data_IF_214011744211
#
_entry.id   IF_214011744211
#
_cell.length_a   1.000
_cell.length_b   1.000
_cell.length_c   1.000
_cell.angle_alpha   90.00
_cell.angle_beta   90.00
_cell.angle_gamma   90.00
#
_symmetry.space_group_name_H-M   'P 1'
#
loop_
_entity.id
_entity.type
_entity.pdbx_description
1 polymer ?
#
# COMPACT_ATOMS: atom_id res chain seq x y z
N UNK A 1 -10.39 -6.12 56.25
CA UNK A 1 -10.04 -7.57 56.57
C UNK A 1 -11.32 -8.47 55.72
N UNK A 2 -10.87 -8.83 53.91
CA UNK A 2 -11.35 -9.71 53.40
C UNK A 2 -10.78 -11.11 53.68
N UNK A 3 -11.53 -12.08 54.12
CA UNK A 3 -11.29 -13.72 53.94
C UNK A 3 -11.64 -14.10 52.69
N UNK A 4 -10.13 -14.12 51.80
CA UNK A 4 -10.42 -14.98 50.71
C UNK A 4 -10.02 -16.67 50.63
N UNK A 5 -11.29 -16.75 50.24
CA UNK A 5 -11.51 -18.28 50.47
C UNK A 5 -10.58 -19.01 49.70
N UNK A 6 -10.06 -20.28 50.31
CA UNK A 6 -8.94 -21.10 49.85
C UNK A 6 -8.61 -22.21 48.98
N UNK A 7 -10.35 -22.45 48.76
CA UNK A 7 -10.63 -23.27 47.62
C UNK A 7 -10.53 -22.71 46.63
N UNK A 8 -11.12 -21.76 45.81
CA UNK A 8 -10.68 -21.11 44.62
C UNK A 8 -9.38 -21.03 44.18
N UNK A 9 -7.76 -21.19 44.97
CA UNK A 9 -6.90 -21.38 44.93
C UNK A 9 -6.50 -22.74 44.19
N UNK A 10 -6.84 -23.37 44.20
CA UNK A 10 -6.57 -24.98 43.99
C UNK A 10 -6.91 -25.26 42.61
N UNK A 11 -8.30 -24.99 42.25
CA UNK A 11 -8.53 -25.01 41.06
C UNK A 11 -7.53 -24.25 39.43
N UNK A 12 -7.48 -22.98 40.05
CA UNK A 12 -6.50 -22.55 39.39
C UNK A 12 -4.83 -23.15 39.31
N UNK A 13 -4.41 -24.14 40.11
CA UNK A 13 -2.99 -24.94 39.43
C UNK A 13 -3.78 -26.39 38.46
N UNK A 14 -4.25 -26.52 38.85
CA UNK A 14 -4.42 -27.95 37.88
C UNK A 14 -4.35 -27.54 36.40
N UNK A 15 -5.14 -26.55 35.86
CA UNK A 15 -5.18 -26.15 34.48
C UNK A 15 -3.60 -25.70 34.07
N UNK A 16 -2.47 -25.69 34.44
CA UNK A 16 -1.44 -25.15 34.35
C UNK A 16 -0.75 -26.07 33.68
N UNK A 17 -0.93 -27.02 34.37
CA UNK A 17 0.14 -28.87 34.42
C UNK A 17 0.18 -29.55 32.67
N UNK A 18 -0.75 -29.20 31.88
CA UNK A 18 -1.30 -29.77 30.96
C UNK A 18 -0.34 -28.93 29.50
N UNK A 19 -0.20 -27.91 29.69
CA UNK A 19 0.61 -27.33 28.47
C UNK A 19 2.15 -27.48 28.28
N UNK A 20 2.75 -28.20 28.81
CA UNK A 20 4.60 -28.45 28.44
C UNK A 20 4.84 -29.48 27.61
N UNK A 21 3.77 -30.61 27.11
CA UNK A 21 4.02 -32.01 26.33
C UNK A 21 3.68 -31.93 25.08
N UNK A 22 3.71 -30.40 24.26
CA UNK A 22 3.30 -30.31 22.90
C UNK A 22 4.57 -29.66 22.21
N UNK A 23 5.75 -29.47 23.18
CA UNK A 23 7.06 -29.09 22.22
C UNK A 23 7.87 -29.84 21.03
N UNK A 24 6.44 -30.70 20.61
CA UNK A 24 7.28 -31.23 19.09
C UNK A 24 8.71 -30.09 18.71
N UNK A 25 9.61 -30.96 18.57
CA UNK A 25 10.66 -30.24 18.05
C UNK A 25 10.38 -29.66 16.48
N UNK A 26 10.66 -28.20 16.26
CA UNK A 26 9.90 -28.05 14.57
C UNK A 26 10.93 -28.31 13.86
N UNK A 27 11.43 -29.78 12.93
CA UNK A 27 11.80 -29.88 12.25
C UNK A 27 12.33 -28.82 11.27
N UNK A 28 13.41 -28.24 11.02
CA UNK A 28 13.43 -26.98 10.11
C UNK A 28 12.62 -27.41 8.44
N UNK A 29 11.63 -26.85 8.45
CA UNK A 29 11.05 -26.90 7.36
C UNK A 29 12.36 -26.97 5.98
N UNK A 30 12.26 -27.33 4.88
CA UNK A 30 13.11 -27.03 4.24
C UNK A 30 12.17 -26.57 3.55
N UNK A 31 13.16 -24.99 2.93
CA UNK A 31 12.42 -23.56 2.40
C UNK A 31 12.09 -24.11 1.17
N UNK A 32 10.77 -24.22 0.77
CA UNK A 32 9.85 -24.76 -0.32
C UNK A 32 10.63 -23.70 -1.18
N UNK A 33 11.23 -24.63 -2.44
CA UNK A 33 11.63 -23.86 -3.48
C UNK A 33 10.35 -23.17 -4.24
N UNK A 34 10.82 -22.04 -4.17
CA UNK A 34 9.48 -20.92 -4.84
C UNK A 34 9.54 -21.30 -6.40
N UNK A 35 8.77 -21.82 -6.45
CA UNK A 35 8.28 -21.50 -7.76
C UNK A 35 7.82 -20.28 -8.33
N UNK A 36 8.69 -20.09 -9.45
CA UNK A 36 8.28 -18.47 -10.35
C UNK A 36 7.16 -18.10 -10.04
N UNK A 37 6.85 -17.20 -9.37
CA UNK A 37 5.52 -16.46 -9.26
C UNK A 37 5.70 -15.99 -10.03
N UNK A 38 5.04 -16.25 -10.83
CA UNK A 38 4.33 -15.86 -12.64
C UNK A 38 3.97 -14.09 -11.79
N UNK A 39 4.38 -13.07 -12.21
CA UNK A 39 3.45 -12.29 -11.36
C UNK A 39 2.21 -11.72 -12.66
N UNK A 40 1.66 -11.31 -11.86
CA UNK A 40 0.07 -11.06 -12.75
C UNK A 40 0.20 -9.58 -13.50
N UNK A 41 1.28 -9.24 -13.97
CA UNK A 41 1.72 -8.31 -14.80
C UNK A 41 2.68 -9.14 -16.08
N UNK A 42 3.15 -9.85 -15.38
CA UNK A 42 3.81 -10.92 -16.67
C UNK A 42 2.42 -11.38 -17.51
N UNK A 43 1.36 -11.91 -16.86
CA UNK A 43 0.22 -12.71 -17.15
C UNK A 43 -0.84 -11.93 -18.29
N UNK A 44 -1.36 -10.64 -17.46
CA UNK A 44 -2.04 -9.73 -18.54
C UNK A 44 -1.40 -8.92 -18.85
N UNK A 45 -0.35 -8.26 -18.88
CA UNK A 45 0.63 -7.04 -19.59
C UNK A 45 0.67 -7.28 -20.79
N UNK A 46 0.26 -8.12 -21.72
CA UNK A 46 0.28 -8.59 -22.81
C UNK A 46 -1.00 -7.64 -23.70
N UNK A 47 -0.88 -7.13 -24.57
CA UNK A 47 -1.67 -6.09 -25.30
C UNK A 47 -2.89 -7.05 -25.81
N UNK A 48 -1.91 -8.19 -26.29
CA UNK A 48 -2.54 -9.06 -27.68
C UNK A 48 -3.45 -9.91 -26.60
N UNK A 49 -3.29 -10.20 -25.81
CA UNK A 49 -4.15 -11.06 -24.85
C UNK A 49 -5.87 -10.64 -25.27
N UNK A 50 -6.39 -11.97 -25.58
CA UNK A 50 -7.42 -11.99 -26.16
C UNK A 50 -8.68 -10.92 -25.21
N UNK A 51 -9.61 -10.06 -25.77
CA UNK A 51 -10.98 -9.66 -25.29
C UNK A 51 -11.10 -10.16 -23.99
N UNK A 52 -11.10 -10.65 -23.19
CA UNK A 52 -11.97 -12.08 -22.11
C UNK A 52 -12.40 -10.92 -21.05
N UNK A 53 -13.76 -10.86 -20.42
CA UNK A 53 -13.88 -9.93 -19.25
C UNK A 53 -13.26 -10.43 -17.67
N UNK A 54 -12.14 -11.30 -17.83
CA UNK A 54 -11.23 -11.51 -17.10
C UNK A 54 -9.83 -10.60 -17.69
N UNK A 55 -9.36 -10.44 -18.59
CA UNK A 55 -8.44 -9.88 -18.88
C UNK A 55 -8.80 -8.15 -18.66
N UNK A 56 -10.16 -7.77 -19.37
CA UNK A 56 -10.78 -6.48 -19.03
C UNK A 56 -10.61 -6.10 -17.24
N UNK A 57 -10.59 -7.12 -16.56
CA UNK A 57 -10.76 -6.84 -15.43
C UNK A 57 -9.60 -6.72 -15.14
N UNK A 58 -8.30 -7.43 -15.29
CA UNK A 58 -6.73 -7.52 -15.13
C UNK A 58 -6.45 -6.28 -14.91
N UNK A 59 -6.72 -5.84 -16.41
CA UNK A 59 -5.72 -4.35 -17.60
C UNK A 59 -6.60 -3.53 -15.97
N UNK A 60 -8.19 -3.59 -15.85
CA UNK A 60 -8.29 -2.65 -15.27
C UNK A 60 -7.84 -2.44 -13.36
N UNK A 61 -8.00 -3.48 -12.82
CA UNK A 61 -6.65 -3.84 -11.59
C UNK A 61 -5.63 -3.67 -11.36
N UNK A 62 -4.92 -3.52 -12.75
CA UNK A 62 -3.71 -3.12 -12.53
C UNK A 62 -3.15 -1.58 -12.92
N UNK A 63 -3.90 -0.86 -13.56
CA UNK A 63 -4.07 0.33 -14.17
C UNK A 63 -4.69 1.05 -13.08
N UNK A 64 -5.47 0.70 -11.42
CA UNK A 64 -6.27 1.32 -10.41
C UNK A 64 -4.64 1.27 -9.72
N UNK A 65 -3.96 0.45 -9.33
CA UNK A 65 -2.58 -0.46 -8.78
C UNK A 65 -1.61 1.11 -9.35
N UNK A 66 -1.41 0.94 -10.27
CA UNK A 66 -0.51 2.25 -10.90
C UNK A 66 -0.74 3.51 -10.48
N UNK A 67 -2.10 4.03 -10.43
CA UNK A 67 -2.42 5.43 -10.33
C UNK A 67 -2.59 5.58 -8.73
N UNK A 68 -2.61 4.12 -8.00
CA UNK A 68 -2.20 4.37 -6.51
C UNK A 68 -1.17 4.48 -5.89
N UNK A 69 -0.20 3.53 -6.81
CA UNK A 69 1.15 4.04 -6.42
C UNK A 69 1.59 5.69 -7.18
N UNK A 70 1.37 6.06 -8.25
CA UNK A 70 1.66 7.27 -8.11
C UNK A 70 1.00 8.21 -7.44
N UNK A 71 -0.53 8.49 -6.81
CA UNK A 71 -1.01 8.83 -5.70
C UNK A 71 -0.02 9.27 -4.30
N UNK A 72 0.14 7.72 -3.92
CA UNK A 72 1.11 7.33 -2.67
C UNK A 72 2.32 7.92 -2.59
N UNK A 73 2.98 8.68 -3.86
CA UNK A 73 4.13 8.94 -4.37
C UNK A 73 3.88 10.52 -4.02
N UNK A 74 3.15 11.01 -4.32
CA UNK A 74 2.40 12.61 -4.19
C UNK A 74 2.39 12.56 -2.38
N UNK A 75 1.67 11.81 -1.62
CA UNK A 75 1.85 12.16 -0.43
C UNK A 75 2.92 11.55 0.40
N UNK A 76 3.90 11.39 -0.30
CA UNK A 76 5.32 10.74 0.51
C UNK A 76 5.96 9.33 0.75
N UNK A 77 4.48 8.68 -0.08
CA UNK A 77 4.78 7.28 0.26
C UNK A 77 5.35 6.61 -0.57
N UNK A 78 6.87 7.00 -1.35
CA UNK A 78 7.78 6.24 -1.54
C UNK A 78 8.12 5.13 -1.83
N UNK A 79 8.01 3.94 -3.03
CA UNK A 79 9.15 2.31 -3.05
C UNK A 79 7.36 1.86 -2.19
N UNK A 80 6.30 2.20 -2.62
CA UNK A 80 4.65 1.55 -2.31
C UNK A 80 4.87 0.38 -3.22
N UNK A 81 4.52 -0.94 -2.62
CA UNK A 81 3.75 -1.55 -3.75
C UNK A 81 2.41 -2.05 -3.63
N UNK A 82 1.29 -2.04 -4.15
CA UNK A 82 -0.17 -1.62 -4.55
C UNK A 82 -0.87 -3.00 -5.31
N UNK A 83 -1.33 -3.25 -4.67
CA UNK A 83 -2.32 -4.69 -5.35
C UNK A 83 -3.94 -3.97 -4.98
N UNK A 84 -4.38 -4.75 -5.95
CA UNK A 84 -6.47 -4.13 -6.77
C UNK A 84 -7.07 -5.60 -6.68
N UNK A 85 -7.71 -6.38 -6.38
CA UNK A 85 -8.46 -7.12 -6.51
C UNK A 85 -10.03 -6.80 -6.85
N UNK A 86 -10.78 -6.27 -7.65
CA UNK A 86 -11.99 -5.83 -8.01
C UNK A 86 -13.02 -6.75 -8.39
N UNK A 87 -12.70 -8.71 -8.12
CA UNK A 87 -13.29 -10.04 -8.06
C UNK A 87 -13.28 -10.61 -7.11
N UNK A 88 -15.05 -11.51 -7.15
CA UNK A 88 -14.73 -13.03 -6.40
C UNK A 88 -15.54 -12.57 -5.49
N UNK A 89 -15.75 -11.14 -5.07
CA UNK A 89 -16.65 -10.48 -4.21
C UNK A 89 -16.26 -9.01 -3.87
N UNK A 90 -16.08 -8.81 -2.74
CA UNK A 90 -16.09 -7.24 -2.43
C UNK A 90 -14.76 -6.75 -3.10
N UNK A 91 -14.57 -5.71 -3.58
CA UNK A 91 -13.64 -4.91 -3.83
C UNK A 91 -12.54 -4.81 -2.62
N UNK A 92 -10.92 -5.37 -3.03
CA UNK A 92 -9.84 -5.21 -1.79
C UNK A 92 -8.50 -4.14 -2.60
N UNK A 93 -7.65 -3.94 -1.48
CA UNK A 93 -7.03 -2.84 -1.96
C UNK A 93 -5.46 -3.54 -1.05
N UNK A 94 -4.63 -3.94 -1.23
CA UNK A 94 -3.80 -4.02 -0.27
C UNK A 94 -1.86 -2.89 -0.53
N UNK A 95 -1.67 -2.55 0.66
CA UNK A 95 -0.80 -1.02 0.11
C UNK A 95 0.50 -1.29 1.20
N UNK A 96 1.56 -1.99 0.78
CA UNK A 96 2.58 -2.23 1.26
C UNK A 96 3.59 -1.32 1.15
N UNK A 97 4.95 -0.70 2.17
CA UNK A 97 5.94 0.62 1.68
C UNK A 97 6.81 0.15 3.01
N UNK A 98 7.60 0.51 2.77
CA UNK A 98 8.79 0.78 3.84
C UNK A 98 9.67 2.62 3.68
N UNK A 99 9.27 3.26 4.42
CA UNK A 99 9.56 5.06 4.53
C UNK A 99 10.73 4.54 5.61
N UNK A 100 11.70 5.37 4.99
CA UNK A 100 13.27 5.81 5.78
C UNK A 100 12.84 7.13 6.54
N UNK A 101 13.14 6.70 8.09
CA UNK A 101 13.24 7.78 8.69
C UNK A 101 12.00 8.27 9.42
N UNK A 102 10.81 7.57 9.37
CA UNK A 102 9.49 8.16 9.41
C UNK A 102 8.94 7.86 11.21
N UNK A 103 9.03 8.85 11.84
CA UNK A 103 8.32 8.29 13.25
C UNK A 103 7.50 8.00 13.47
N UNK A 104 6.42 7.46 14.40
CA UNK A 104 5.44 6.54 14.40
C UNK A 104 4.27 7.20 14.65
N UNK A 105 3.87 8.29 14.61
CA UNK A 105 2.94 9.34 14.35
C UNK A 105 3.05 9.82 13.07
N UNK A 106 3.90 9.92 12.10
CA UNK A 106 3.99 10.08 10.70
C UNK A 106 3.57 9.14 9.62
N UNK A 107 3.98 7.71 10.59
CA UNK A 107 3.32 6.22 9.90
C UNK A 107 1.88 6.52 9.96
N UNK A 108 1.22 6.56 11.25
CA UNK A 108 -0.04 6.67 11.37
C UNK A 108 -1.06 7.30 10.75
N UNK A 109 -0.17 8.71 10.41
CA UNK A 109 -1.28 10.00 9.54
C UNK A 109 -0.81 9.14 8.59
N UNK A 110 0.45 8.75 7.64
CA UNK A 110 0.12 8.36 6.85
C UNK A 110 -0.86 7.03 6.15
N UNK A 111 -0.76 6.07 7.57
CA UNK A 111 -1.55 5.21 7.06
C UNK A 111 -3.09 5.67 6.88
N UNK A 112 -3.55 6.28 7.59
CA UNK A 112 -4.92 6.85 7.41
C UNK A 112 -5.15 8.08 6.37
N UNK A 113 -4.47 8.54 5.83
CA UNK A 113 -4.08 9.05 4.51
C UNK A 113 -4.01 8.36 3.48
N UNK A 114 -3.36 7.37 3.56
CA UNK A 114 -3.76 6.35 2.22
C UNK A 114 -4.65 5.29 2.32
N UNK A 115 -5.36 4.95 3.50
CA UNK A 115 -6.73 4.86 3.47
C UNK A 115 -7.61 5.47 2.65
N UNK A 116 -7.81 6.79 3.14
CA UNK A 116 -8.43 7.68 2.76
C UNK A 116 -8.54 7.33 0.90
N UNK A 117 -7.35 7.93 0.56
CA UNK A 117 -6.81 7.80 -0.81
C UNK A 117 -7.42 6.49 -1.69
N UNK A 118 -7.41 5.18 -1.14
CA UNK A 118 -7.74 3.96 -1.69
C UNK A 118 -9.45 3.91 -1.88
N UNK A 119 -9.82 4.21 -0.91
CA UNK A 119 -11.38 4.54 -0.85
C UNK A 119 -12.06 5.99 -1.78
N UNK A 120 -11.25 7.01 -1.68
CA UNK A 120 -11.75 7.66 -3.26
C UNK A 120 -11.18 7.23 -4.52
N UNK A 121 -10.48 6.65 -4.60
CA UNK A 121 -9.59 5.86 -6.03
C UNK A 121 -10.49 4.53 -6.69
N UNK A 122 -11.14 3.93 -5.44
CA UNK A 122 -11.49 2.12 -6.10
C UNK A 122 -13.19 2.46 -5.61
N UNK A 123 -13.84 2.32 -6.88
CA UNK A 123 -15.60 2.32 -6.90
C UNK A 123 -16.09 0.95 -5.78
N UNK A 124 -16.29 1.48 -5.12
CA UNK A 124 -17.07 -0.17 -4.56
C UNK A 124 -16.72 -0.66 -3.12
N UNK A 125 -15.24 0.06 -2.85
CA UNK A 125 -14.28 -0.41 -1.39
C UNK A 125 -14.89 0.25 -0.56
N UNK A 126 -15.06 -0.85 0.61
CA UNK A 126 -15.30 -0.56 1.88
C UNK A 126 -13.87 -0.28 3.20
N UNK A 127 -13.94 0.36 3.55
CA UNK A 127 -13.21 0.42 4.48
C UNK A 127 -12.83 -1.04 5.79
N UNK A 128 -12.99 -1.82 4.74
CA UNK A 128 -12.69 -3.45 5.93
C UNK A 128 -12.02 -4.35 4.54
N UNK A 129 -12.53 -3.41 2.87
CA UNK A 129 -11.39 -3.99 2.33
C UNK A 129 -9.79 -3.27 2.04
N UNK A 130 -9.65 -2.47 2.76
CA UNK A 130 -8.31 -1.62 2.65
C UNK A 130 -7.41 -2.17 3.86
N UNK A 131 -5.87 -2.63 3.37
CA UNK A 131 -5.07 -3.19 3.90
C UNK A 131 -3.85 -2.72 3.76
N UNK A 132 -3.28 -1.57 4.74
CA UNK A 132 -2.03 -1.18 4.94
C UNK A 132 -0.96 -1.31 5.67
N UNK A 133 0.04 -2.08 5.20
CA UNK A 133 1.33 -2.29 5.66
C UNK A 133 2.39 -0.83 5.65
N UNK A 134 2.40 -0.02 6.31
CA UNK A 134 3.48 0.71 6.32
C UNK A 134 4.73 0.55 7.38
N UNK A 135 5.86 0.20 7.08
CA UNK A 135 7.08 0.10 7.90
C UNK A 135 8.37 0.98 7.95
N UNK A 136 8.33 1.80 9.27
CA UNK A 136 9.78 3.08 9.40
C UNK A 136 10.48 1.64 9.00
N UNK A 137 11.51 2.24 8.12
CA UNK A 137 13.02 1.37 7.18
C UNK A 137 13.29 1.38 9.11
N UNK A 138 14.41 0.07 10.05
CA UNK A 138 15.00 0.37 10.69
C UNK A 138 16.57 0.40 10.28
N UNK A 139 17.50 1.44 11.35
CA UNK A 139 18.83 1.46 10.72
C UNK A 139 19.87 -0.60 10.45
N UNK A 140 18.95 -1.38 11.06
CA UNK A 140 19.25 -2.44 11.09
C UNK A 140 18.91 -2.67 9.73
N UNK A 141 17.73 -2.75 9.59
CA UNK A 141 16.91 -3.13 8.35
C UNK A 141 18.03 -2.74 6.65
N UNK A 142 18.59 -1.36 7.19
CA UNK A 142 19.29 -0.73 6.12
C UNK A 142 20.34 -1.36 6.05
N UNK A 143 21.13 -2.03 6.80
CA UNK A 143 22.29 -2.52 6.92
C UNK A 143 22.64 -4.23 6.29
N UNK A 144 20.82 -4.62 6.70
CA UNK A 144 20.80 -5.88 5.65
C UNK A 144 20.37 -5.48 4.16
N UNK A 145 19.31 -4.80 4.34
CA UNK A 145 19.01 -4.22 2.39
C UNK A 145 20.52 -4.05 1.31
N UNK A 146 21.63 -3.47 1.62
CA UNK A 146 22.67 -3.42 1.02
C UNK A 146 23.34 -4.24 0.32
N UNK A 147 23.13 -5.55 0.59
CA UNK A 147 23.71 -7.02 0.15
C UNK A 147 22.83 -7.23 -0.94
N UNK A 148 21.81 -7.70 -1.00
CA UNK A 148 21.23 -8.22 -1.24
C UNK A 148 20.24 -7.73 -2.72
N UNK A 149 20.88 -7.62 -3.68
CA UNK A 149 20.07 -7.24 -4.90
C UNK A 149 20.82 -6.60 -5.88
N UNK A 150 22.17 -6.61 -6.00
CA UNK A 150 23.24 -6.36 -7.40
C UNK A 150 23.01 -7.62 -8.36
N UNK A 151 21.89 -7.89 -8.98
CA UNK A 151 22.28 -8.74 -10.38
C UNK A 151 23.39 -8.48 -10.73
N UNK A 152 24.75 -9.83 -10.45
CA UNK A 152 25.69 -9.83 -11.24
C UNK A 152 25.30 -9.55 -12.77
N UNK A 153 25.48 -8.34 -13.43
CA UNK A 153 25.55 -8.85 -15.10
C UNK A 153 26.76 -9.12 -15.72
N UNK A 154 27.31 -9.77 -14.53
CA UNK A 154 28.51 -10.27 -15.34
C UNK A 154 28.49 -11.66 -16.68
N UNK A 155 27.15 -11.94 -16.92
CA UNK A 155 26.94 -13.15 -17.66
C UNK A 155 26.75 -12.89 -19.29
N UNK A 156 26.30 -11.92 -19.35
CA UNK A 156 25.82 -11.46 -20.63
C UNK A 156 26.59 -10.31 -21.44
N UNK A 157 28.04 -10.02 -21.70
CA UNK A 157 28.80 -9.32 -22.65
C UNK A 157 29.60 -10.52 -23.73
N UNK A 158 28.70 -11.04 -24.68
CA UNK A 158 29.01 -11.43 -25.87
C UNK A 158 27.92 -11.17 -26.58
N UNK A 159 28.57 -9.61 -27.44
CA UNK A 159 27.82 -9.25 -28.84
C UNK A 159 26.89 -8.71 -29.03
N UNK A 160 26.88 -7.25 -29.20
CA UNK A 160 26.49 -6.07 -28.97
C UNK A 160 27.08 -4.69 -29.29
N UNK A 161 28.00 -4.33 -30.02
CA UNK A 161 28.81 -3.13 -30.07
C UNK A 161 27.65 -2.54 -30.81
N UNK A 162 26.97 -1.26 -30.26
CA UNK A 162 26.37 -0.33 -30.65
C UNK A 162 26.20 1.15 -30.50
N UNK A 163 26.77 1.68 -31.25
CA UNK A 163 27.62 3.38 -30.69
C UNK A 163 26.26 4.00 -30.04
N UNK A 164 26.39 4.66 -29.17
CA UNK A 164 26.25 6.76 -29.42
C UNK A 164 25.52 6.75 -29.62
N UNK A 165 24.85 7.37 -28.93
CA UNK A 165 24.28 9.45 -28.47
C UNK A 165 23.38 9.60 -27.42
N UNK A 166 23.42 9.73 -25.89
CA UNK A 166 23.99 11.43 -26.14
C UNK A 166 22.98 12.13 -26.42
N UNK A 167 22.43 12.40 -25.37
CA UNK A 167 20.88 13.25 -24.96
C UNK A 167 21.18 13.58 -23.18
N UNK A 168 21.93 14.61 -22.98
CA UNK A 168 20.77 15.23 -21.78
C UNK A 168 19.55 15.75 -22.04
N UNK A 169 19.05 15.26 -20.58
CA UNK A 169 17.72 15.99 -20.15
C UNK A 169 17.92 16.54 -18.90
N UNK A 170 18.15 17.01 -18.48
CA UNK A 170 18.07 18.05 -17.08
C UNK A 170 16.56 18.81 -17.13
N UNK A 171 15.92 18.34 -16.11
CA UNK A 171 14.67 19.64 -15.57
C UNK A 171 13.29 19.72 -16.35
N UNK A 172 12.63 19.36 -15.98
CA UNK A 172 11.25 19.07 -16.04
C UNK A 172 10.00 18.83 -15.28
N UNK A 173 10.66 18.02 -14.19
CA UNK A 173 9.89 17.71 -12.86
C UNK A 173 9.31 19.31 -12.34
N UNK A 174 9.89 20.24 -11.99
CA UNK A 174 9.41 21.35 -10.98
C UNK A 174 8.34 21.70 -11.61
N UNK A 175 8.29 22.28 -12.78
CA UNK A 175 7.41 23.18 -13.30
C UNK A 175 5.58 22.35 -13.22
N UNK A 176 6.12 21.01 -12.90
CA UNK A 176 4.42 20.43 -13.02
C UNK A 176 4.12 20.19 -11.40
N UNK A 177 4.47 20.26 -10.53
CA UNK A 177 4.17 20.85 -9.19
C UNK A 177 3.69 21.93 -9.02
N UNK A 178 4.17 22.61 -9.51
CA UNK A 178 3.36 24.39 -9.10
C UNK A 178 1.89 24.32 -10.48
N UNK A 179 1.80 23.95 -11.74
CA UNK A 179 0.29 23.57 -12.13
C UNK A 179 -0.34 23.10 -11.02
N UNK A 180 0.21 22.06 -10.55
CA UNK A 180 -1.02 20.56 -9.94
C UNK A 180 -1.49 21.50 -8.55
N UNK A 181 -0.37 21.99 -7.83
CA UNK A 181 -0.89 23.05 -6.20
C UNK A 181 -1.74 24.03 -6.77
N UNK A 182 -2.15 25.12 -7.85
CA UNK A 182 -2.67 25.50 -8.56
C UNK A 182 -3.88 25.25 -8.73
N UNK A 183 -4.12 24.21 -9.72
CA UNK A 183 -5.64 23.34 -9.69
C UNK A 183 -6.38 23.14 -8.80
N UNK A 184 -5.55 22.37 -7.39
CA UNK A 184 -5.90 22.08 -6.24
C UNK A 184 -6.65 23.00 -5.97
N UNK A 185 -6.44 24.20 -5.38
CA UNK A 185 -6.32 25.24 -5.14
C UNK A 185 -7.58 26.35 -5.66
N UNK A 186 -7.85 26.12 -6.64
CA UNK A 186 -8.95 26.50 -7.65
C UNK A 186 -10.36 25.87 -7.08
N UNK A 187 -10.06 24.34 -6.88
CA UNK A 187 -11.22 23.43 -6.78
C UNK A 187 -12.09 23.47 -5.34
N UNK A 188 -10.70 23.73 -4.18
CA UNK A 188 -10.87 23.85 -3.11
C UNK A 188 -12.21 25.04 -2.79
N UNK A 189 -11.41 26.47 -3.36
CA UNK A 189 -12.37 27.44 -3.54
C UNK A 189 -13.66 27.22 -3.81
N UNK A 190 -13.99 26.54 -4.83
CA UNK A 190 -15.65 26.38 -5.54
C UNK A 190 -16.57 25.59 -4.10
N UNK A 191 -15.85 24.71 -3.67
CA UNK A 191 -16.24 23.92 -2.41
C UNK A 191 -17.27 24.72 -1.11
N UNK A 192 -15.81 25.88 -1.12
CA UNK A 192 -16.24 26.37 0.14
C UNK A 192 -17.16 27.40 -0.41
N UNK A 193 -17.38 28.22 -1.19
CA UNK A 193 -18.19 29.18 -1.74
C UNK A 193 -19.76 28.76 -1.75
N UNK A 194 -19.39 27.09 -2.39
CA UNK A 194 -20.92 26.48 -2.35
C UNK A 194 -21.37 26.50 -1.18
N UNK A 195 -20.54 26.21 -0.15
CA UNK A 195 -20.87 25.57 1.06
C UNK A 195 -21.66 27.08 1.62
N UNK A 196 -20.83 27.95 1.70
CA UNK A 196 -21.12 29.62 2.32
C UNK A 196 -22.47 29.89 1.87
N UNK A 197 -22.98 29.64 0.23
CA UNK A 197 -24.11 29.70 -0.29
C UNK A 197 -25.12 28.72 0.48
N UNK A 198 -25.12 27.74 0.58
CA UNK A 198 -26.24 26.98 1.40
C UNK A 198 -26.14 27.41 2.69
N UNK A 199 -25.47 27.97 3.20
CA UNK A 199 -25.59 28.48 4.57
C UNK A 199 -26.64 29.77 4.45
N UNK A 200 -26.35 30.44 3.36
CA UNK A 200 -27.08 31.89 3.09
C UNK A 200 -28.21 31.94 3.20
N UNK A 201 -28.59 30.25 2.41
CA UNK A 201 -29.93 30.60 1.56
C UNK A 201 -30.89 29.46 3.20
N UNK A 202 -30.41 29.50 4.07
CA UNK A 202 -30.87 28.47 5.01
C UNK A 202 -31.32 29.65 6.14
N UNK A 203 -30.69 30.43 6.26
CA UNK A 203 -30.77 31.94 7.02
C UNK A 203 -31.79 32.45 6.71
N UNK A 204 -31.90 32.38 5.28
CA UNK A 204 -33.08 33.47 5.01
C UNK A 204 -35.05 32.40 4.67
N UNK A 205 -34.68 30.93 5.14
CA UNK A 205 -35.71 30.31 4.87
C UNK A 205 -36.28 30.23 6.43
N UNK A 206 -35.43 30.91 7.01
CA UNK A 206 -35.82 30.71 8.85
C UNK A 206 -36.42 32.01 9.53
N UNK A 207 -36.48 32.70 8.73
CA UNK A 207 -37.37 33.95 9.36
C UNK A 207 -38.90 34.41 9.22
N UNK A 208 -39.39 33.31 8.91
CA UNK A 208 -41.18 33.07 8.55
C UNK A 208 -42.01 32.73 9.72
#
# INVERSE_FOLDING_TARGET
>A
MGRIDRRTSLMLAATMAVGLLGCGEAAPREPTRERPRLDKQALFGDPGLVPTREGERARRELALATSLVESLELIGVSGARVEVALGGGAPRVVIVARLPRTTQTELDALTGESEALALAMVPGLDAQGVHVLLRAETEADAAIGGGAGQPSQAAASAGGREKRRGRAAWGGRELGLGLALFGLGLSLGQLIERARRRRALRARSGSR
#
